data_IF_669528118900
#
_entry.id   IF_669528118900
#
_cell.length_a   1.000
_cell.length_b   1.000
_cell.length_c   1.000
_cell.angle_alpha   90.00
_cell.angle_beta   90.00
_cell.angle_gamma   90.00
#
_symmetry.space_group_name_H-M   'P 1'
#
loop_
_entity.id
_entity.type
_entity.pdbx_description
1 polymer ?
#
# COMPACT_ATOMS: atom_id res chain seq x y z
N UNK A 1 -35.82 6.49 -0.33
CA UNK A 1 -34.73 7.62 -1.19
C UNK A 1 -33.62 7.36 -1.18
N UNK A 2 -32.73 7.30 -2.01
CA UNK A 2 -31.13 6.93 -2.33
C UNK A 2 -30.48 8.42 -1.38
N UNK A 3 -29.49 7.81 -0.60
CA UNK A 3 -28.21 8.54 0.33
C UNK A 3 -27.76 9.33 -1.03
N UNK A 4 -27.93 10.91 -0.63
CA UNK A 4 -27.34 11.67 -1.28
C UNK A 4 -25.15 11.79 -1.45
N UNK A 5 -24.68 11.49 -1.89
CA UNK A 5 -23.51 11.35 -1.78
C UNK A 5 -22.25 12.48 -2.83
N UNK A 6 -21.38 13.17 -1.85
CA UNK A 6 -20.70 14.17 -2.31
C UNK A 6 -19.71 13.57 -3.23
N UNK A 7 -18.90 13.97 -4.31
CA UNK A 7 -17.32 13.47 -4.73
C UNK A 7 -16.58 13.64 -3.48
N UNK A 8 -15.40 13.05 -4.11
CA UNK A 8 -14.50 12.91 -2.58
C UNK A 8 -13.25 13.81 -3.58
N UNK A 9 -12.55 14.51 -2.52
CA UNK A 9 -11.35 15.87 -3.28
C UNK A 9 -10.37 14.84 -3.41
N UNK A 10 -9.63 14.67 -4.57
CA UNK A 10 -8.47 14.19 -5.39
C UNK A 10 -7.41 14.08 -4.34
N UNK A 11 -7.01 13.36 -3.80
CA UNK A 11 -5.56 13.26 -3.23
C UNK A 11 -4.27 13.88 -3.81
N UNK A 12 -3.23 14.68 -3.38
CA UNK A 12 -2.75 14.87 -3.49
C UNK A 12 -1.43 13.91 -3.37
N UNK A 13 0.21 14.54 -3.81
CA UNK A 13 1.04 13.27 -3.01
C UNK A 13 1.82 14.19 -1.73
N UNK A 14 0.98 14.42 -1.04
CA UNK A 14 1.86 15.10 0.18
C UNK A 14 2.05 13.88 1.37
N UNK A 15 3.00 14.60 1.86
CA UNK A 15 3.68 13.62 2.94
C UNK A 15 3.24 13.06 4.33
N UNK A 16 3.24 12.04 4.21
CA UNK A 16 2.58 11.26 5.26
C UNK A 16 3.24 11.07 6.12
N UNK A 17 3.12 10.91 7.74
CA UNK A 17 4.33 10.61 9.10
C UNK A 17 3.23 10.22 9.98
N UNK A 18 3.42 9.00 10.25
CA UNK A 18 3.10 8.34 11.23
C UNK A 18 4.19 8.09 12.02
N UNK A 19 4.27 6.69 13.10
CA UNK A 19 5.10 6.60 14.44
C UNK A 19 6.24 5.42 13.60
N UNK A 20 5.62 4.59 12.57
CA UNK A 20 6.50 3.69 12.47
C UNK A 20 7.12 3.67 10.85
N UNK A 21 6.59 5.07 10.06
CA UNK A 21 6.60 5.04 8.63
C UNK A 21 6.28 6.65 8.45
N UNK A 22 7.23 6.77 7.39
CA UNK A 22 7.70 8.28 7.04
C UNK A 22 7.00 7.55 5.10
N UNK A 23 6.12 8.24 4.84
CA UNK A 23 5.51 8.38 3.20
C UNK A 23 6.32 9.49 2.71
N UNK A 24 6.98 9.61 1.84
CA UNK A 24 7.65 11.05 0.69
C UNK A 24 7.25 10.38 -0.23
N UNK A 25 6.43 11.48 -1.44
CA UNK A 25 6.20 11.09 -2.66
C UNK A 25 7.19 10.83 -3.42
N UNK A 26 6.69 9.61 -4.58
CA UNK A 26 8.22 8.15 -4.76
C UNK A 26 8.96 9.64 -6.48
N UNK A 27 10.58 9.36 -6.13
CA UNK A 27 11.26 10.19 -6.98
C UNK A 27 12.46 9.03 -7.50
N UNK A 28 12.87 9.69 -8.51
CA UNK A 28 14.01 8.96 -8.90
C UNK A 28 15.44 8.86 -8.11
N UNK A 29 15.65 10.08 -7.20
CA UNK A 29 16.36 9.59 -5.66
C UNK A 29 16.39 8.54 -4.95
N UNK A 30 15.12 8.04 -4.65
CA UNK A 30 14.95 7.00 -3.90
C UNK A 30 15.71 5.75 -4.34
N UNK A 31 16.12 5.51 -6.22
CA UNK A 31 16.76 4.37 -6.32
C UNK A 31 17.95 4.25 -5.38
N UNK A 32 18.75 4.86 -4.95
CA UNK A 32 20.02 5.08 -4.06
C UNK A 32 19.64 4.17 -2.83
N UNK A 33 18.42 3.91 -2.31
CA UNK A 33 17.96 3.11 -1.13
C UNK A 33 17.55 1.62 -1.90
N UNK A 34 16.57 2.17 -2.90
CA UNK A 34 15.57 1.04 -3.29
C UNK A 34 16.62 -0.32 -4.02
N UNK A 35 17.39 0.49 -4.76
CA UNK A 35 18.23 -0.55 -5.84
C UNK A 35 19.16 -1.79 -5.21
N UNK A 36 19.44 -1.58 -4.09
CA UNK A 36 20.45 -2.22 -3.70
C UNK A 36 19.17 -4.02 -2.82
N UNK A 37 18.04 -3.45 -2.45
CA UNK A 37 16.46 -4.03 -2.23
C UNK A 37 16.40 -4.99 -3.53
N UNK A 38 15.89 -3.94 -4.77
CA UNK A 38 15.46 -5.00 -5.50
C UNK A 38 16.23 -5.89 -6.63
N UNK A 39 17.79 -5.37 -6.26
CA UNK A 39 18.48 -6.21 -6.80
C UNK A 39 18.70 -8.07 -5.99
N UNK A 40 18.32 -7.76 -4.49
CA UNK A 40 19.16 -8.55 -3.43
C UNK A 40 17.70 -9.62 -3.77
N UNK A 41 16.77 -9.07 -4.30
CA UNK A 41 15.25 -9.71 -4.35
C UNK A 41 14.13 -9.66 -5.48
N UNK A 42 15.02 -10.36 -6.31
CA UNK A 42 14.19 -9.80 -7.86
C UNK A 42 13.02 -10.58 -8.21
N UNK A 43 12.96 -12.04 -7.21
CA UNK A 43 11.59 -12.36 -6.75
C UNK A 43 10.65 -11.78 -6.65
N UNK A 44 11.02 -10.65 -5.53
CA UNK A 44 9.83 -9.67 -5.16
C UNK A 44 8.88 -9.13 -6.51
N UNK A 45 8.77 -9.30 -7.04
CA UNK A 45 8.59 -8.33 -8.65
C UNK A 45 7.70 -9.55 -8.83
N UNK A 46 7.39 -10.82 -8.63
CA UNK A 46 6.82 -11.97 -9.16
C UNK A 46 5.67 -11.88 -9.97
N UNK A 47 4.46 -11.09 -8.60
CA UNK A 47 3.43 -10.68 -9.10
C UNK A 47 2.71 -9.28 -9.47
N UNK A 48 3.86 -8.38 -9.74
CA UNK A 48 3.92 -6.95 -9.94
C UNK A 48 4.16 -7.29 -11.75
N UNK A 49 3.18 -5.88 -12.01
CA UNK A 49 3.14 -5.42 -13.64
C UNK A 49 4.56 -5.05 -14.29
N UNK A 50 5.55 -4.96 -13.17
CA UNK A 50 6.50 -4.45 -13.50
C UNK A 50 8.23 -5.24 -12.81
N UNK A 51 8.89 -4.93 -13.36
CA UNK A 51 9.95 -5.45 -13.00
C UNK A 51 10.41 -7.61 -13.41
N UNK A 52 11.21 -7.78 -12.63
CA UNK A 52 12.55 -7.10 -11.99
C UNK A 52 13.50 -6.44 -12.96
N UNK A 53 13.93 -5.48 -13.05
CA UNK A 53 14.87 -4.61 -13.64
C UNK A 53 16.15 -4.79 -13.54
N UNK A 54 16.73 -4.94 -15.06
CA UNK A 54 18.01 -5.50 -15.51
C UNK A 54 19.50 -4.30 -15.08
N UNK A 55 19.09 -3.12 -14.60
CA UNK A 55 20.11 -2.04 -14.69
C UNK A 55 19.50 -1.38 -13.05
N UNK A 56 20.19 -0.54 -12.30
CA UNK A 56 19.96 0.51 -11.83
C UNK A 56 19.36 1.77 -12.83
N UNK A 57 19.79 1.65 -14.07
CA UNK A 57 19.80 3.12 -14.93
C UNK A 57 17.63 2.36 -15.37
N UNK A 58 18.14 1.26 -15.81
CA UNK A 58 16.57 0.96 -15.86
C UNK A 58 15.64 1.33 -14.97
N UNK A 59 16.00 0.67 -13.06
CA UNK A 59 15.34 1.09 -12.40
C UNK A 59 14.70 2.66 -12.25
N UNK A 60 15.72 3.18 -12.35
CA UNK A 60 15.51 4.93 -12.17
C UNK A 60 14.86 5.71 -13.04
N UNK A 61 14.62 4.69 -14.19
CA UNK A 61 14.13 5.76 -15.48
C UNK A 61 12.78 5.08 -14.92
N UNK A 62 11.93 3.99 -14.27
CA UNK A 62 10.75 3.61 -13.95
C UNK A 62 10.69 4.47 -12.82
N UNK A 63 11.26 4.77 -11.95
CA UNK A 63 10.67 5.88 -10.67
C UNK A 63 10.84 6.93 -11.52
N UNK A 64 11.38 7.30 -12.38
CA UNK A 64 11.13 8.88 -12.90
C UNK A 64 9.69 8.98 -13.81
N UNK A 65 9.08 7.96 -14.40
CA UNK A 65 8.22 7.88 -14.98
C UNK A 65 7.06 7.99 -14.02
N UNK A 66 7.06 6.87 -13.36
CA UNK A 66 6.37 6.56 -12.01
C UNK A 66 6.04 8.24 -10.73
N UNK A 67 7.00 8.75 -10.82
CA UNK A 67 7.06 10.02 -10.37
C UNK A 67 6.31 10.92 -11.27
N UNK A 68 6.34 11.11 -12.42
CA UNK A 68 5.56 12.15 -13.38
C UNK A 68 4.12 11.38 -13.44
N UNK A 69 3.84 10.58 -12.93
CA UNK A 69 2.39 9.90 -12.99
C UNK A 69 1.44 11.03 -12.66
N UNK A 70 0.21 11.00 -13.49
CA UNK A 70 -0.65 11.75 -12.73
C UNK A 70 -1.85 11.07 -12.27
N UNK A 71 -1.77 9.81 -13.23
CA UNK A 71 -3.14 8.68 -12.90
C UNK A 71 -2.74 7.98 -11.47
N UNK A 72 -1.42 7.65 -11.01
CA UNK A 72 -1.04 7.23 -10.16
C UNK A 72 -0.17 8.32 -9.33
N UNK A 73 -0.69 8.21 -7.54
CA UNK A 73 0.51 8.67 -6.91
C UNK A 73 1.01 7.47 -6.18
N UNK A 74 2.48 8.00 -6.08
CA UNK A 74 3.33 6.93 -5.16
C UNK A 74 4.06 7.05 -4.02
N UNK A 75 4.26 6.39 -2.83
CA UNK A 75 5.18 7.21 -2.15
C UNK A 75 5.95 5.91 -2.15
N UNK A 76 7.34 6.34 -1.57
CA UNK A 76 8.55 5.82 -0.80
C UNK A 76 8.32 5.49 0.70
N UNK A 77 8.71 4.69 1.00
CA UNK A 77 8.25 4.02 2.19
C UNK A 77 9.38 3.82 3.47
N UNK A 78 10.20 4.84 3.88
CA UNK A 78 10.42 5.06 4.80
C UNK A 78 10.52 4.80 6.35
N UNK A 79 11.15 3.63 6.57
CA UNK A 79 10.82 3.09 8.48
C UNK A 79 11.86 3.89 9.06
N UNK A 80 10.53 4.24 10.54
CA UNK A 80 11.25 5.38 11.17
C UNK A 80 11.33 4.58 12.51
N UNK A 81 12.94 4.76 13.25
CA UNK A 81 13.18 4.63 14.40
C UNK A 81 12.45 4.83 15.83
N UNK A 82 12.62 4.70 17.09
CA UNK A 82 12.22 4.45 18.21
C UNK A 82 12.39 6.55 18.51
N UNK A 83 13.30 6.94 18.12
CA UNK A 83 13.86 8.49 17.85
C UNK A 83 12.73 9.08 17.32
N UNK A 84 11.98 8.67 15.78
CA UNK A 84 11.66 9.20 15.40
C UNK A 84 12.09 9.33 14.11
N UNK A 85 13.31 9.01 14.18
CA UNK A 85 14.30 9.32 13.03
C UNK A 85 13.85 8.10 11.53
N UNK A 86 13.86 9.18 10.11
CA UNK A 86 13.62 7.68 9.23
C UNK A 86 14.75 7.52 8.53
N UNK A 87 14.75 6.22 8.53
CA UNK A 87 15.71 5.23 8.02
C UNK A 87 15.76 5.50 6.23
N UNK A 88 17.08 4.56 5.46
CA UNK A 88 16.53 4.85 4.23
C UNK A 88 15.24 4.15 3.12
N UNK A 89 14.31 4.28 2.67
CA UNK A 89 13.54 3.68 1.78
C UNK A 89 13.83 2.81 1.09
N UNK A 90 12.84 1.54 1.82
CA UNK A 90 12.51 0.19 2.05
C UNK A 90 11.51 -0.06 0.94
N UNK A 91 10.79 0.59 0.36
CA UNK A 91 9.74 0.15 -0.55
C UNK A 91 8.79 1.03 -1.31
N UNK A 92 8.06 0.92 -1.47
CA UNK A 92 6.61 1.89 -1.95
C UNK A 92 5.43 1.31 -2.13
N UNK A 93 4.54 2.41 -2.30
CA UNK A 93 2.69 2.34 -1.76
C UNK A 93 1.97 3.09 -3.05
N UNK A 94 1.32 3.29 -3.45
CA UNK A 94 0.34 4.01 -3.81
C UNK A 94 -1.08 4.30 -4.35
N UNK A 95 -1.77 5.51 -4.16
CA UNK A 95 -3.14 5.07 -4.93
C UNK A 95 -3.03 5.24 -6.29
N UNK A 96 -4.19 4.30 -6.70
CA UNK A 96 -4.36 4.01 -8.29
C UNK A 96 -6.19 4.10 -8.66
N UNK A 97 -6.40 4.46 -9.57
CA UNK A 97 -7.97 4.02 -9.86
C UNK A 97 -8.66 5.43 -9.24
N UNK A 98 -7.89 6.57 -9.16
CA UNK A 98 -8.22 7.36 -8.35
C UNK A 98 -9.63 7.99 -9.49
N UNK A 99 -11.06 7.62 -8.65
CA UNK A 99 -12.07 8.22 -9.27
C UNK A 99 -12.85 9.10 -7.88
N UNK A 100 -12.60 10.82 -7.92
CA UNK A 100 -13.32 11.25 -7.28
C UNK A 100 -14.83 11.93 -7.56
N UNK A 101 -15.08 11.71 -8.68
CA UNK A 101 -16.47 11.94 -9.04
C UNK A 101 -17.46 10.46 -8.29
N UNK A 102 -16.95 9.25 -8.04
CA UNK A 102 -17.44 7.89 -7.76
C UNK A 102 -16.92 7.84 -6.44
N UNK A 103 -16.15 8.90 -5.71
CA UNK A 103 -15.34 8.67 -4.11
C UNK A 103 -14.96 7.13 -4.08
N UNK A 104 -14.78 6.87 -5.03
CA UNK A 104 -13.65 5.44 -5.19
C UNK A 104 -12.27 5.89 -5.44
N UNK A 105 -10.92 4.97 -5.02
CA UNK A 105 -9.40 4.78 -5.44
C UNK A 105 -9.05 3.49 -4.91
N UNK A 106 -8.01 2.98 -5.24
CA UNK A 106 -7.38 2.37 -5.01
C UNK A 106 -6.43 2.33 -4.21
N UNK A 107 -5.97 1.41 -3.77
CA UNK A 107 -4.99 1.18 -2.41
C UNK A 107 -3.95 -0.03 -3.20
N UNK A 108 -2.75 0.42 -3.91
CA UNK A 108 -2.25 -0.85 -4.83
C UNK A 108 -1.03 -0.21 -4.84
N UNK A 109 -0.17 -1.09 -6.13
CA UNK A 109 1.30 -0.89 -6.19
C UNK A 109 2.13 -1.23 -5.30
N UNK A 110 1.72 -1.81 -4.68
CA UNK A 110 2.67 -1.82 -3.49
C UNK A 110 4.04 -2.92 -3.69
N UNK A 111 5.50 -2.32 -3.73
CA UNK A 111 6.37 -3.18 -3.82
C UNK A 111 7.19 -3.26 -1.99
N UNK A 112 6.49 -4.19 -1.41
CA UNK A 112 7.11 -4.35 -0.09
C UNK A 112 8.59 -5.45 -0.34
N UNK A 113 9.56 -5.54 -0.56
CA UNK A 113 10.68 -6.29 -0.41
C UNK A 113 10.48 -6.85 1.05
N UNK A 114 11.55 -8.25 1.45
CA UNK A 114 11.88 -8.28 2.35
C UNK A 114 12.98 -7.47 3.12
N UNK A 115 12.44 -7.28 4.42
CA UNK A 115 12.75 -6.64 5.16
C UNK A 115 11.95 -4.98 6.04
N UNK A 116 10.93 -5.19 4.36
CA UNK A 116 9.98 -4.03 5.01
C UNK A 116 8.49 -4.67 4.73
N UNK A 117 8.23 -6.07 4.32
CA UNK A 117 7.04 -6.86 4.46
C UNK A 117 7.39 -7.09 5.63
N UNK A 118 5.95 -7.66 6.27
CA UNK A 118 5.50 -7.84 7.64
C UNK A 118 6.52 -7.01 8.89
N UNK A 119 6.52 -5.92 8.64
CA UNK A 119 6.97 -4.74 9.68
C UNK A 119 5.89 -4.02 10.37
N UNK A 120 6.01 -3.36 11.41
CA UNK A 120 5.25 -1.96 11.59
C UNK A 120 5.22 -1.04 10.43
N UNK A 121 6.36 -0.98 10.35
CA UNK A 121 5.88 0.39 8.87
C UNK A 121 5.50 0.07 7.94
N UNK A 122 5.45 -1.28 7.47
CA UNK A 122 4.42 -1.51 6.24
C UNK A 122 2.92 -1.86 6.85
N UNK A 123 2.82 -1.79 7.72
CA UNK A 123 1.39 -2.00 8.29
C UNK A 123 0.86 -0.40 8.37
N UNK A 124 1.20 0.59 8.76
CA UNK A 124 1.24 2.13 8.93
C UNK A 124 1.42 2.44 7.88
N UNK A 125 1.72 2.60 6.88
CA UNK A 125 2.21 2.93 5.73
C UNK A 125 0.67 2.49 4.72
N UNK A 126 0.05 1.69 4.77
CA UNK A 126 -1.52 1.13 4.33
C UNK A 126 -2.35 2.22 5.04
N UNK A 127 -2.29 1.95 6.54
CA UNK A 127 -3.27 2.71 6.97
C UNK A 127 -2.98 3.90 7.02
N UNK A 128 -1.51 5.00 7.19
CA UNK A 128 -1.69 6.78 7.31
C UNK A 128 -2.30 6.40 5.51
N UNK A 129 -2.20 6.15 4.31
CA UNK A 129 -2.86 6.50 3.08
C UNK A 129 -4.37 5.79 3.60
N UNK A 130 -5.30 4.62 4.00
CA UNK A 130 -6.20 4.21 4.51
C UNK A 130 -6.87 5.74 4.74
N UNK A 131 -6.64 6.28 5.77
CA UNK A 131 -6.85 6.63 6.86
C UNK A 131 -7.06 8.36 6.19
N UNK A 132 -6.44 8.65 4.99
CA UNK A 132 -6.13 10.12 4.44
C UNK A 132 -7.16 10.04 3.50
N UNK A 133 -7.82 9.11 2.67
CA UNK A 133 -8.75 8.77 1.50
C UNK A 133 -10.11 8.81 2.09
N UNK A 134 -10.33 7.52 3.17
CA UNK A 134 -11.31 7.47 3.55
C UNK A 134 -11.77 8.09 5.01
N UNK A 135 -10.94 8.41 5.48
CA UNK A 135 -10.83 9.83 6.75
C UNK A 135 -11.20 10.82 6.31
N UNK A 136 -10.51 11.43 5.67
CA UNK A 136 -10.13 12.90 5.31
C UNK A 136 -10.76 13.51 4.09
N UNK A 137 -10.54 12.64 2.76
CA UNK A 137 -10.88 13.25 1.68
C UNK A 137 -12.43 12.60 1.05
N UNK A 138 -13.06 11.89 1.68
CA UNK A 138 -14.31 12.00 1.85
C UNK A 138 -14.42 10.26 0.46
N UNK A 139 -13.93 9.42 0.22
CA UNK A 139 -13.90 8.59 -0.44
C UNK A 139 -15.06 7.94 0.62
N UNK A 140 -15.61 7.08 -0.12
CA UNK A 140 -16.49 5.92 0.07
C UNK A 140 -16.05 4.62 0.16
N UNK A 141 -15.15 4.10 -0.89
CA UNK A 141 -14.18 3.07 -1.40
C UNK A 141 -12.68 3.23 -1.11
N UNK A 142 -12.47 2.36 -0.56
CA UNK A 142 -10.75 1.83 -1.28
C UNK A 142 -11.13 0.37 -1.58
N UNK A 143 -10.19 0.20 -2.84
CA UNK A 143 -10.21 -1.28 -3.77
C UNK A 143 -8.53 -1.63 -3.36
N UNK A 144 -8.61 -3.03 -3.55
CA UNK A 144 -7.50 -3.73 -3.04
C UNK A 144 -7.26 -4.74 -4.23
N UNK A 145 -6.49 -5.05 -4.73
CA UNK A 145 -6.38 -5.91 -6.10
C UNK A 145 -5.31 -6.97 -6.32
N UNK A 146 -4.69 -8.26 -6.22
CA UNK A 146 -3.94 -8.98 -6.43
C UNK A 146 -4.18 -9.71 -7.34
N UNK A 147 -3.40 -11.00 -7.70
CA UNK A 147 -2.73 -11.49 -8.68
C UNK A 147 -3.43 -13.00 -8.21
N UNK A 148 -4.42 -13.83 -8.61
CA UNK A 148 -5.29 -15.03 -7.63
C UNK A 148 -3.91 -15.94 -6.94
N UNK A 149 -3.12 -16.29 -7.68
CA UNK A 149 -1.98 -17.20 -7.32
C UNK A 149 -1.13 -16.13 -6.12
N UNK A 150 -1.45 -15.17 -6.04
CA UNK A 150 -0.77 -14.36 -4.75
C UNK A 150 -1.39 -14.23 -2.98
N UNK A 151 -1.71 -15.07 -2.79
CA UNK A 151 -2.45 -15.49 -1.34
C UNK A 151 -2.22 -14.61 0.16
N UNK A 152 -0.80 -14.18 -0.43
CA UNK A 152 -0.20 -13.59 1.31
C UNK A 152 -0.12 -11.87 0.67
N UNK A 153 -0.81 -11.52 -0.75
CA UNK A 153 -1.54 -9.99 -0.63
C UNK A 153 -2.77 -10.29 -0.59
N UNK A 154 -3.73 -11.01 -0.61
CA UNK A 154 -5.21 -11.42 -0.08
C UNK A 154 -5.30 -11.74 1.55
N UNK A 155 -4.28 -12.52 2.01
CA UNK A 155 -4.44 -12.45 3.39
C UNK A 155 -4.21 -10.87 4.09
N UNK A 156 -3.17 -9.96 3.37
CA UNK A 156 -3.15 -8.50 3.84
C UNK A 156 -4.20 -7.45 3.93
N UNK A 157 -4.45 -7.97 3.05
CA UNK A 157 -6.17 -7.30 2.60
C UNK A 157 -7.05 -7.75 3.78
N UNK A 158 -6.92 -8.50 3.92
CA UNK A 158 -8.15 -8.97 5.34
C UNK A 158 -7.63 -8.68 6.12
N UNK A 159 -6.14 -8.58 6.38
CA UNK A 159 -5.78 -7.80 7.70
C UNK A 159 -5.79 -6.38 7.99
N UNK A 160 -5.87 -5.96 6.63
CA UNK A 160 -6.34 -4.12 6.72
C UNK A 160 -7.51 -4.18 6.51
N UNK A 161 -8.41 -5.20 6.79
CA UNK A 161 -10.11 -5.12 6.83
C UNK A 161 -10.84 -5.05 5.84
N UNK A 162 -9.93 -5.13 4.35
CA UNK A 162 -10.98 -5.39 3.37
C UNK A 162 -11.58 -6.64 2.99
N UNK A 163 -13.16 -6.71 2.36
CA UNK A 163 -13.82 -7.89 2.26
C UNK A 163 -13.27 -8.34 0.67
N UNK A 164 -13.65 -9.90 0.42
CA UNK A 164 -13.29 -10.16 -0.86
C UNK A 164 -14.29 -10.31 -1.73
N UNK A 165 -14.44 -9.58 -2.83
CA UNK A 165 -15.77 -9.16 -3.85
C UNK A 165 -15.72 -10.33 -4.51
N UNK A 166 -14.97 -10.87 -5.11
CA UNK A 166 -14.62 -12.09 -6.29
C UNK A 166 -13.28 -12.27 -6.70
N UNK A 167 -13.85 -12.66 -8.58
CA UNK A 167 -12.29 -13.06 -8.76
C UNK A 167 -12.56 -12.88 -9.96
N UNK A 168 -12.40 -12.30 -10.86
CA UNK A 168 -12.22 -11.47 -12.36
C UNK A 168 -10.82 -12.71 -13.13
N UNK A 169 -11.84 -13.74 -13.55
CA UNK A 169 -10.95 -14.52 -14.53
C UNK A 169 -10.21 -14.31 -15.71
N UNK A 170 -9.19 -14.22 -16.07
CA UNK A 170 -8.73 -13.98 -17.72
C UNK A 170 -8.70 -11.94 -17.61
N UNK A 171 -8.32 -11.94 -16.42
CA UNK A 171 -8.21 -10.21 -16.06
C UNK A 171 -7.66 -9.66 -17.27
N UNK A 172 -6.85 -10.05 -17.01
CA UNK A 172 -5.35 -8.90 -18.28
C UNK A 172 -4.76 -10.37 -18.69
N UNK A 173 -3.59 -9.75 -19.06
CA UNK A 173 -2.37 -10.08 -19.50
C UNK A 173 -1.42 -9.26 -18.78
N UNK A 174 -0.31 -9.97 -17.66
CA UNK A 174 0.88 -9.04 -17.11
C UNK A 174 2.05 -10.10 -17.22
N UNK A 175 2.96 -9.12 -18.02
CA UNK A 175 4.46 -9.44 -18.38
C UNK A 175 3.92 -10.85 -19.48
N UNK A 176 3.49 -10.89 -20.65
CA UNK A 176 3.09 -12.08 -21.14
C UNK A 176 2.67 -13.14 -20.65
N UNK A 177 2.09 -13.28 -19.35
CA UNK A 177 1.35 -14.24 -18.50
C UNK A 177 -0.09 -13.65 -18.26
N UNK A 178 -1.22 -14.91 -18.60
CA UNK A 178 -2.61 -14.59 -18.18
C UNK A 178 -2.58 -13.95 -16.59
N UNK A 179 -3.38 -13.02 -16.04
CA UNK A 179 -3.82 -13.01 -14.45
C UNK A 179 -5.15 -12.78 -14.33
N UNK A 180 -5.64 -13.73 -13.28
CA UNK A 180 -6.76 -13.63 -12.77
C UNK A 180 -6.35 -12.77 -11.60
N UNK A 181 -7.62 -11.79 -11.44
CA UNK A 181 -7.24 -10.90 -10.04
C UNK A 181 -8.27 -11.20 -9.25
N UNK A 182 -7.93 -11.55 -8.37
CA UNK A 182 -9.09 -11.04 -6.64
C UNK A 182 -9.13 -9.55 -6.57
N UNK A 183 -10.37 -9.69 -6.37
CA UNK A 183 -11.01 -8.17 -5.62
C UNK A 183 -11.19 -7.94 -4.37
N UNK A 184 -11.13 -7.08 -3.21
CA UNK A 184 -11.46 -6.81 -2.32
C UNK A 184 -11.89 -5.35 -2.06
N UNK A 185 -12.96 -4.88 -1.09
CA UNK A 185 -13.52 -3.76 -1.07
C UNK A 185 -13.29 -3.23 0.01
N UNK A 186 -13.20 -2.19 0.82
CA UNK A 186 -13.18 -1.55 2.07
C UNK A 186 -13.90 -0.57 2.26
N UNK A 187 -15.10 -0.39 2.54
CA UNK A 187 -16.10 0.83 2.59
C UNK A 187 -15.90 2.05 3.71
N UNK A 188 -16.23 2.93 3.77
CA UNK A 188 -15.81 4.39 4.72
C UNK A 188 -16.67 3.31 6.03
N UNK A 189 -17.86 3.36 5.95
CA UNK A 189 -18.23 2.41 6.99
C UNK A 189 -17.91 1.62 8.06
N UNK A 190 -17.05 0.98 7.40
CA UNK A 190 -16.28 -0.13 7.87
C UNK A 190 -14.83 0.33 8.55
N UNK A 191 -14.59 1.75 8.12
CA UNK A 191 -13.01 2.24 8.35
C UNK A 191 -12.68 2.59 10.16
N UNK A 192 -13.93 2.87 10.72
CA UNK A 192 -13.59 3.75 11.92
C UNK A 192 -13.27 2.25 13.35
N UNK A 193 -13.86 1.44 12.49
CA UNK A 193 -13.79 0.07 13.79
C UNK A 193 -12.42 -0.47 13.08
N UNK A 194 -12.13 -0.38 11.85
CA UNK A 194 -10.71 -1.28 11.55
C UNK A 194 -9.30 -0.18 11.44
N UNK A 195 -9.79 0.92 11.70
CA UNK A 195 -8.77 2.03 11.85
C UNK A 195 -8.50 1.86 13.45
N UNK A 196 -9.24 2.44 14.74
CA UNK A 196 -9.09 1.77 15.99
C UNK A 196 -8.47 0.34 16.14
N UNK A 197 -8.74 -0.77 15.46
CA UNK A 197 -8.25 -2.13 16.03
C UNK A 197 -6.77 -1.78 15.34
N UNK A 198 -6.07 -1.22 14.04
CA UNK A 198 -4.80 -1.14 13.40
C UNK A 198 -4.20 -0.19 14.53
N UNK A 199 -4.78 1.28 15.17
CA UNK A 199 -4.19 1.94 15.51
C UNK A 199 -3.74 1.12 16.90
N UNK A 200 -4.82 0.10 17.48
CA UNK A 200 -4.22 -0.03 18.80
C UNK A 200 -3.17 -1.44 18.59
N UNK A 201 -2.91 -1.87 17.43
CA UNK A 201 -1.83 -2.93 16.96
C UNK A 201 -1.10 -1.75 16.57
N UNK A 202 -0.82 -0.90 16.28
CA UNK A 202 0.45 0.09 15.79
C UNK A 202 0.99 0.89 17.33
N UNK A 203 0.22 0.67 18.74
CA UNK A 203 0.40 1.43 20.00
C UNK A 203 1.98 0.68 20.16
N UNK A 204 2.89 1.16 20.42
CA UNK A 204 4.47 0.87 20.94
C UNK A 204 3.90 -0.32 22.34
N UNK A 205 2.91 0.29 22.91
CA UNK A 205 2.90 -1.22 24.32
C UNK A 205 1.98 -2.00 23.61
N UNK A 206 1.76 -2.70 22.47
CA UNK A 206 1.58 -3.44 21.96
C UNK A 206 2.44 -4.26 21.73
N UNK A 207 3.99 -3.72 21.78
CA UNK A 207 5.40 -4.89 21.11
C UNK A 207 6.01 -5.07 22.49
N UNK A 208 6.48 -5.98 22.79
CA UNK A 208 7.94 -6.34 23.99
C UNK A 208 9.27 -5.71 23.10
N UNK A 209 10.31 -5.79 24.50
CA UNK A 209 11.61 -5.41 24.03
C UNK A 209 11.92 -6.24 22.61
N UNK A 210 11.50 -7.39 22.28
CA UNK A 210 12.44 -8.02 20.97
C UNK A 210 11.59 -7.39 19.84
N UNK A 211 10.52 -6.64 19.65
CA UNK A 211 9.46 -6.07 18.96
C UNK A 211 8.32 -6.86 18.51
N UNK A 212 8.10 -7.88 19.10
CA UNK A 212 7.28 -8.99 19.04
C UNK A 212 6.07 -8.84 20.04
N UNK A 213 4.99 -8.97 18.54
CA UNK A 213 3.33 -8.19 18.80
C UNK A 213 3.16 -9.12 20.42
N UNK A 214 2.45 -8.51 21.28
CA UNK A 214 1.61 -9.08 22.47
C UNK A 214 0.09 -9.17 21.73
N UNK A 215 -0.50 -8.40 21.41
CA UNK A 215 -2.13 -8.73 20.68
C UNK A 215 -1.72 -9.01 18.80
N UNK A 216 -2.26 -9.64 18.46
CA UNK A 216 -2.08 -10.14 16.60
C UNK A 216 -3.39 -9.06 16.55
N UNK A 217 -3.05 -8.42 15.42
CA UNK A 217 -4.02 -7.91 14.67
C UNK A 217 -5.22 -8.91 13.79
N UNK A 218 -6.42 -9.33 14.35
CA UNK A 218 -6.95 -10.15 13.41
C UNK A 218 -7.73 -9.74 11.90
N UNK A 219 -7.98 -10.53 11.44
CA UNK A 219 -8.45 -10.10 10.40
C UNK A 219 -9.75 -9.71 10.51
N UNK A 220 -10.33 -8.77 9.43
CA UNK A 220 -12.01 -8.49 9.92
C UNK A 220 -12.67 -9.53 9.40
N UNK A 221 -13.76 -9.93 10.14
CA UNK A 221 -14.73 -10.93 9.98
C UNK A 221 -15.74 -10.39 8.81
#
# INVERSE_FOLDING_TARGET
MMPQVAPATRPDAARHRGRWALLEPLEAGHAADLWPRAQAAPESFTFLPIGPFASEAAFRGYLRLAAASREELLWAVRPLGMDGAPGPAAGWIGLLDIRPAHAAVELGNLWFPPGLARTRAATEACFLLLDHVLGDLGYQRAGWKCHALHPASGRAAERLGFRHEGRLRAHMIARGRRRDTDWYGLLAEEWPARRAAIAAWLDPANFDAAGQERRKLARAG
#
